data_IF_630344528319
#
_entry.id   IF_630344528319
#
_cell.length_a   1.000
_cell.length_b   1.000
_cell.length_c   1.000
_cell.angle_alpha   90.00
_cell.angle_beta   90.00
_cell.angle_gamma   90.00
#
_symmetry.space_group_name_H-M   'P 1'
#
loop_
_entity.id
_entity.type
_entity.pdbx_description
1 polymer ?
#
# COMPACT_ATOMS: atom_id res chain seq x y z
N UNK A 1 15.29 -15.47 36.37
CA UNK A 1 15.59 -14.40 35.85
C UNK A 1 15.04 -14.31 33.96
N UNK A 2 15.53 -15.66 33.66
CA UNK A 2 15.04 -16.00 32.14
C UNK A 2 13.73 -15.67 31.62
N UNK A 3 12.51 -16.40 32.51
CA UNK A 3 11.52 -16.34 32.60
C UNK A 3 10.88 -15.03 31.86
N UNK A 4 11.04 -13.60 32.67
CA UNK A 4 10.49 -12.79 32.38
C UNK A 4 11.25 -11.35 31.51
N UNK A 5 12.83 -11.86 31.10
CA UNK A 5 13.33 -11.23 30.23
C UNK A 5 12.90 -11.88 28.54
N UNK A 6 12.43 -13.25 28.65
CA UNK A 6 11.87 -13.90 27.49
C UNK A 6 10.39 -13.14 27.42
N UNK A 7 9.79 -13.21 28.39
CA UNK A 7 8.04 -12.44 28.16
C UNK A 7 8.62 -11.23 27.61
N UNK A 8 8.74 -10.43 28.42
CA UNK A 8 9.47 -9.02 27.82
C UNK A 8 9.79 -8.68 26.32
N UNK A 9 10.68 -9.60 25.47
CA UNK A 9 11.07 -9.49 24.49
C UNK A 9 9.95 -9.82 23.57
N UNK A 10 9.17 -11.30 23.99
CA UNK A 10 7.99 -11.40 23.38
C UNK A 10 7.11 -10.40 23.40
N UNK A 11 6.60 -9.79 24.36
CA UNK A 11 5.47 -8.87 24.70
C UNK A 11 6.35 -7.29 23.70
N UNK A 12 7.57 -6.77 23.61
CA UNK A 12 8.11 -6.09 22.37
C UNK A 12 7.50 -6.59 21.57
N UNK A 13 8.18 -7.46 20.86
CA UNK A 13 8.34 -7.93 19.66
C UNK A 13 6.68 -8.13 19.08
N UNK A 14 5.75 -8.58 19.83
CA UNK A 14 4.22 -8.25 19.33
C UNK A 14 3.87 -6.82 19.29
N UNK A 15 4.11 -5.95 20.35
CA UNK A 15 4.02 -4.27 20.09
C UNK A 15 3.84 -3.68 18.52
N UNK A 16 5.90 -4.03 18.51
CA UNK A 16 6.22 -4.09 16.92
C UNK A 16 5.96 -4.86 15.92
N UNK A 17 6.05 -5.24 16.26
CA UNK A 17 5.26 -6.29 15.22
C UNK A 17 4.25 -6.12 14.70
N UNK A 18 3.17 -5.56 15.01
CA UNK A 18 1.99 -5.36 14.86
C UNK A 18 1.68 -4.14 14.41
N UNK A 19 2.39 -3.14 14.96
CA UNK A 19 2.32 -1.12 14.25
C UNK A 19 2.84 -1.41 13.32
N UNK A 20 4.29 -2.20 12.72
CA UNK A 20 4.80 -2.24 11.59
C UNK A 20 4.06 -3.33 10.35
N UNK A 21 3.49 -4.74 11.14
CA UNK A 21 2.26 -5.31 9.89
C UNK A 21 1.44 -4.76 9.48
N UNK A 22 0.64 -3.73 10.26
CA UNK A 22 0.17 -3.12 9.86
C UNK A 22 -0.37 -2.15 8.90
N UNK A 23 0.47 -1.41 8.58
CA UNK A 23 1.38 -0.08 7.63
C UNK A 23 1.24 -1.34 6.15
N UNK A 24 1.93 -2.34 6.62
CA UNK A 24 2.69 -3.51 5.08
C UNK A 24 0.86 -3.86 4.86
N UNK A 25 0.60 -4.28 5.80
CA UNK A 25 -0.97 -4.99 5.04
C UNK A 25 -1.59 -4.46 4.67
N UNK A 26 -1.92 -3.01 4.71
CA UNK A 26 -2.60 -1.37 4.03
C UNK A 26 -2.25 -1.49 2.69
N UNK A 27 -0.80 -1.65 2.36
CA UNK A 27 -0.20 -1.54 1.28
C UNK A 27 -0.11 -2.60 0.22
N UNK A 28 0.14 -3.77 1.02
CA UNK A 28 -0.96 -5.30 0.41
C UNK A 28 -1.60 -5.01 -0.72
N UNK A 29 -2.65 -4.39 0.92
CA UNK A 29 -4.06 -4.46 0.13
C UNK A 29 -4.55 -2.94 -1.10
N UNK A 30 -3.89 -2.35 -0.63
CA UNK A 30 -3.57 -1.03 -2.13
C UNK A 30 -2.89 -2.35 -3.62
N UNK A 31 -2.03 -2.46 -3.22
CA UNK A 31 -1.42 -3.30 -4.08
C UNK A 31 -2.37 -4.23 -4.93
N UNK A 32 -3.01 -5.03 -4.49
CA UNK A 32 -4.42 -6.03 -4.52
C UNK A 32 -5.01 -5.75 -5.56
N UNK A 33 -5.89 -4.05 -4.94
CA UNK A 33 -6.51 -3.30 -5.65
C UNK A 33 -6.47 -3.26 -6.89
N UNK A 34 -5.63 -2.02 -6.78
CA UNK A 34 -4.58 -1.55 -8.18
C UNK A 34 -4.42 -2.55 -9.37
N UNK A 35 -4.15 -3.71 -8.89
CA UNK A 35 -3.93 -4.98 -9.78
C UNK A 35 -5.30 -5.43 -10.16
N UNK A 36 -6.64 -5.78 -9.60
CA UNK A 36 -7.50 -5.85 -9.76
C UNK A 36 -8.09 -4.96 -10.83
N UNK A 37 -7.97 -3.46 -10.58
CA UNK A 37 -8.49 -2.61 -11.51
C UNK A 37 -7.35 -2.49 -12.79
N UNK A 38 -5.94 -3.05 -12.61
CA UNK A 38 -5.36 -3.06 -14.08
C UNK A 38 -6.11 -4.17 -14.65
N UNK A 39 -6.30 -5.26 -14.44
CA UNK A 39 -7.10 -6.48 -15.29
C UNK A 39 -8.41 -6.03 -15.75
N UNK A 40 -9.47 -4.71 -14.84
CA UNK A 40 -10.40 -4.17 -15.29
C UNK A 40 -10.64 -3.07 -16.37
N UNK A 41 -8.59 -2.67 -16.77
CA UNK A 41 -8.90 -2.04 -17.80
C UNK A 41 -8.93 -1.65 -19.28
N UNK A 42 -8.99 -3.11 -19.89
CA UNK A 42 -9.79 -3.20 -20.85
C UNK A 42 -11.00 -2.50 -21.33
N UNK A 43 -11.93 -2.72 -19.73
CA UNK A 43 -13.19 -2.70 -20.58
C UNK A 43 -13.79 -1.18 -19.41
N UNK A 44 -12.64 -0.81 -18.89
CA UNK A 44 -12.99 0.56 -18.18
C UNK A 44 -12.30 1.84 -18.14
N UNK A 45 -12.95 3.08 -17.96
CA UNK A 45 -12.16 4.34 -18.56
C UNK A 45 -10.76 4.64 -17.27
N UNK A 46 -9.98 5.18 -17.47
CA UNK A 46 -9.01 5.75 -16.44
C UNK A 46 -10.05 6.56 -15.70
N UNK A 47 -10.67 7.04 -15.55
CA UNK A 47 -11.62 8.19 -14.26
C UNK A 47 -12.47 7.00 -13.57
N UNK A 48 -13.09 6.27 -14.33
CA UNK A 48 -13.37 5.31 -12.93
C UNK A 48 -12.39 4.42 -12.07
N UNK A 49 -11.29 3.68 -12.84
CA UNK A 49 -10.14 3.06 -12.48
C UNK A 49 -9.69 4.39 -11.36
N UNK A 50 -9.40 5.08 -11.93
CA UNK A 50 -8.43 6.22 -10.32
C UNK A 50 -10.04 6.44 -9.27
N UNK A 51 -11.14 6.36 -9.54
CA UNK A 51 -11.61 6.70 -8.45
C UNK A 51 -12.19 5.40 -7.30
N UNK A 52 -11.98 4.81 -8.00
CA UNK A 52 -12.03 3.45 -7.83
C UNK A 52 -11.07 2.73 -6.44
N UNK A 53 -10.01 2.94 -7.18
CA UNK A 53 -8.59 2.90 -6.30
C UNK A 53 -8.47 4.10 -5.01
N UNK A 54 -8.70 5.24 -5.39
CA UNK A 54 -8.76 6.52 -4.33
C UNK A 54 -10.22 5.97 -3.18
N UNK A 55 -11.06 5.85 -3.58
CA UNK A 55 -12.14 5.29 -3.05
C UNK A 55 -11.25 4.03 -1.64
N UNK A 56 -10.91 3.37 -2.54
CA UNK A 56 -10.15 2.21 -1.85
C UNK A 56 -9.20 2.50 -0.55
N UNK A 57 -8.16 3.59 -1.39
CA UNK A 57 -7.12 4.37 -0.43
C UNK A 57 -7.54 4.71 0.86
N UNK A 58 -8.44 5.32 0.50
CA UNK A 58 -9.71 5.93 1.53
C UNK A 58 -10.23 5.37 2.65
N UNK A 59 -10.81 3.69 1.93
CA UNK A 59 -11.26 2.78 3.14
C UNK A 59 -10.17 2.61 3.85
N UNK A 60 -8.99 2.18 3.34
CA UNK A 60 -7.95 1.63 3.94
C UNK A 60 -7.26 2.38 4.83
N UNK A 61 -7.62 3.46 4.96
CA UNK A 61 -6.73 5.34 5.76
C UNK A 61 -5.62 4.66 5.74
N UNK A 62 -5.33 4.74 4.54
CA UNK A 62 -3.93 5.51 3.74
C UNK A 62 -3.61 6.99 3.47
N UNK A 63 -2.65 7.80 3.56
CA UNK A 63 -2.48 9.12 3.40
C UNK A 63 -3.00 9.89 2.26
N UNK A 64 -3.21 11.13 2.02
CA UNK A 64 -3.57 11.41 1.09
C UNK A 64 -2.74 11.39 -0.36
N UNK A 65 -1.43 11.06 0.32
CA UNK A 65 -0.46 11.44 -1.46
C UNK A 65 -0.67 9.87 -1.62
N UNK A 66 -1.20 8.59 -1.13
CA UNK A 66 -1.75 7.85 -2.06
C UNK A 66 -3.27 7.66 -2.85
N UNK A 67 -3.71 8.82 -2.43
CA UNK A 67 -4.90 9.00 -3.51
C UNK A 67 -4.49 9.50 -4.99
N UNK A 68 -2.71 10.24 -5.18
CA UNK A 68 -2.00 10.47 -6.48
C UNK A 68 -2.22 9.26 -7.00
N UNK A 69 -2.87 8.60 -7.98
CA UNK A 69 -2.43 7.81 -8.31
C UNK A 69 -2.48 8.04 -10.21
N UNK A 70 -1.29 7.72 -10.59
CA UNK A 70 -0.77 7.87 -11.40
C UNK A 70 -1.12 6.48 -13.06
N UNK A 71 -1.92 7.06 -13.82
CA UNK A 71 -2.36 5.79 -14.96
C UNK A 71 -1.81 6.39 -16.42
N UNK A 72 -0.74 5.37 -17.00
CA UNK A 72 -0.55 4.97 -17.89
C UNK A 72 -0.42 4.18 -18.55
N UNK A 73 -1.44 4.44 -20.23
CA UNK A 73 -1.72 3.37 -20.93
C UNK A 73 -0.43 3.58 -22.35
N UNK A 74 0.65 2.42 -22.53
CA UNK A 74 1.41 2.01 -23.50
C UNK A 74 0.65 1.81 -24.45
N UNK A 75 1.65 2.22 -26.18
CA UNK A 75 1.18 1.59 -26.97
C UNK A 75 1.89 0.63 -27.22
N UNK A 76 2.99 0.39 -26.74
CA UNK A 76 4.18 -0.41 -27.04
C UNK A 76 5.09 -0.26 -26.19
N UNK A 77 5.01 -1.87 -25.64
CA UNK A 77 4.12 -2.55 -25.47
C UNK A 77 2.76 -1.84 -25.15
N UNK A 78 1.55 -3.00 -24.99
CA UNK A 78 0.32 -2.23 -24.96
C UNK A 78 0.07 -2.90 -23.75
N UNK A 79 -0.29 -2.06 -22.47
CA UNK A 79 0.20 -2.07 -21.48
C UNK A 79 -0.47 -0.71 -20.67
N UNK A 80 -1.37 -1.07 -19.09
CA UNK A 80 -1.78 -0.26 -18.73
C UNK A 80 -0.74 -0.07 -17.35
N UNK A 81 -0.16 0.75 -16.82
CA UNK A 81 0.60 1.15 -16.15
C UNK A 81 0.40 1.89 -15.09
N UNK A 82 -0.24 1.24 -13.65
CA UNK A 82 -0.99 2.08 -12.26
C UNK A 82 -0.02 2.20 -11.62
N UNK A 83 0.50 3.60 -11.14
CA UNK A 83 1.23 3.50 -10.28
C UNK A 83 0.98 4.70 -8.65
N UNK A 84 1.70 4.69 -8.07
CA UNK A 84 1.31 5.86 -7.01
C UNK A 84 2.17 5.60 -6.00
N UNK A 85 3.00 6.81 -5.09
CA UNK A 85 3.84 7.04 -3.76
C UNK A 85 2.76 7.60 -3.00
N UNK A 86 3.85 7.28 -1.63
CA UNK A 86 3.08 7.43 -0.19
C UNK A 86 4.34 7.70 0.75
N UNK A 87 4.50 8.02 2.02
CA UNK A 87 5.16 7.77 2.40
C UNK A 87 4.21 7.74 4.11
N UNK A 88 4.20 6.46 4.81
CA UNK A 88 3.87 6.17 6.44
C UNK A 88 4.64 6.16 7.55
N UNK A 89 4.28 7.07 8.39
CA UNK A 89 5.55 7.20 9.31
C UNK A 89 4.80 6.32 10.72
N UNK A 90 5.56 5.69 10.82
CA UNK A 90 5.47 4.98 12.05
C UNK A 90 5.91 5.15 13.18
N UNK A 91 5.17 5.81 14.43
CA UNK A 91 5.82 6.10 15.08
C UNK A 91 5.47 5.11 16.84
N UNK A 92 7.09 4.26 17.06
CA UNK A 92 7.34 3.69 17.88
C UNK A 92 8.13 4.37 19.38
N UNK A 93 7.53 4.01 20.48
CA UNK A 93 8.28 4.89 21.41
C UNK A 93 9.63 4.98 21.75
N UNK A 94 10.32 4.95 20.92
CA UNK A 94 11.84 4.61 20.78
C UNK A 94 12.53 5.24 19.91
N UNK A 95 11.53 5.28 18.81
CA UNK A 95 12.19 5.27 17.10
C UNK A 95 11.18 6.02 15.76
N UNK A 96 11.08 7.13 15.48
CA UNK A 96 10.34 7.19 14.38
C UNK A 96 10.93 7.28 12.77
N UNK A 97 10.03 5.86 11.82
CA UNK A 97 11.03 5.61 11.00
C UNK A 97 9.82 5.91 9.84
N UNK A 98 9.76 6.81 8.96
CA UNK A 98 9.30 7.33 7.62
C UNK A 98 9.52 5.83 6.74
N UNK A 99 8.32 4.94 6.12
CA UNK A 99 8.18 4.01 4.97
C UNK A 99 8.29 5.14 3.69
N UNK A 100 8.73 4.53 3.07
CA UNK A 100 7.95 5.45 1.08
C UNK A 100 8.12 4.00 0.90
N UNK A 101 6.38 4.16 0.43
CA UNK A 101 6.15 3.06 -1.17
C UNK A 101 5.50 3.53 -2.18
N UNK A 102 5.89 2.37 -2.60
CA UNK A 102 5.73 2.38 -4.40
C UNK A 102 4.96 1.74 -4.96
N UNK A 103 3.74 1.52 -4.74
CA UNK A 103 2.97 -0.08 -4.89
C UNK A 103 2.80 0.50 -6.35
N UNK A 104 2.90 -0.62 -7.48
CA UNK A 104 2.86 -0.23 -8.66
C UNK A 104 1.96 -1.74 -9.30
N UNK A 105 1.06 -1.38 -10.68
CA UNK A 105 0.44 -2.70 -11.10
C UNK A 105 0.34 -2.19 -12.23
N UNK A 106 1.00 -3.43 -13.29
CA UNK A 106 0.72 -3.70 -14.55
C UNK A 106 0.11 -4.67 -15.35
N UNK A 107 -0.75 -4.26 -16.04
CA UNK A 107 -1.05 -5.40 -17.07
C UNK A 107 -1.00 -5.16 -18.20
N UNK A 108 -0.58 -6.02 -19.10
CA UNK A 108 -0.58 -6.62 -20.88
C UNK A 108 -2.23 -5.57 -21.21
N UNK A 109 -2.21 -5.15 -22.61
CA UNK A 109 -4.04 -4.97 -23.21
C UNK A 109 -4.37 -5.74 -24.32
#
# INVERSE_FOLDING_TARGET
MGCLVTLLLFVAALYYGVNIGEVFFRYYRLLDEMQTQAQLAPSLDDGTIRRRIQAAAQEIGLPAEAQQIRIARRASPREVVIETEYGETVTLPLFKHTFTFHPKASQPL
#
